data_IF_604401693200
#
_entry.id   IF_604401693200
#
_cell.length_a   1.000
_cell.length_b   1.000
_cell.length_c   1.000
_cell.angle_alpha   90.00
_cell.angle_beta   90.00
_cell.angle_gamma   90.00
#
_symmetry.space_group_name_H-M   'P 1'
#
loop_
_entity.id
_entity.type
_entity.pdbx_description
1 polymer ?
#
# COMPACT_ATOMS: atom_id res chain seq x y z
N UNK A 1 -12.31 -3.67 -34.11
CA UNK A 1 -11.46 -4.60 -32.71
C UNK A 1 -11.95 -3.66 -31.16
N UNK A 2 -13.09 -4.11 -31.11
CA UNK A 2 -13.59 -3.43 -29.72
C UNK A 2 -11.83 -3.56 -28.55
N UNK A 3 -11.19 -2.69 -28.07
CA UNK A 3 -9.75 -2.83 -27.32
C UNK A 3 -11.03 -3.31 -26.05
N UNK A 4 -11.27 -4.19 -25.56
CA UNK A 4 -10.93 -4.55 -24.39
C UNK A 4 -10.20 -3.83 -23.13
N UNK A 5 -11.27 -3.04 -22.41
CA UNK A 5 -11.01 -2.31 -21.28
C UNK A 5 -10.57 -3.28 -20.36
N UNK A 6 -9.40 -3.03 -19.52
CA UNK A 6 -8.65 -3.49 -18.57
C UNK A 6 -8.84 -3.03 -17.62
N UNK A 7 -9.12 -2.96 -16.33
CA UNK A 7 -9.43 -2.27 -15.24
C UNK A 7 -7.95 -2.63 -14.03
N UNK A 8 -6.92 -2.09 -14.20
CA UNK A 8 -5.76 -2.53 -13.58
C UNK A 8 -5.29 -1.57 -12.11
N UNK A 9 -4.85 -1.80 -11.18
CA UNK A 9 -4.61 -0.66 -10.58
C UNK A 9 -2.98 -0.83 -9.73
N UNK A 10 -2.43 -0.39 -9.91
CA UNK A 10 -0.57 -0.08 -9.34
C UNK A 10 -0.57 0.62 -7.48
N UNK A 11 -0.47 -0.02 -6.97
CA UNK A 11 -0.14 0.76 -5.26
C UNK A 11 1.30 0.58 -5.23
N UNK A 12 1.94 1.45 -4.73
CA UNK A 12 3.04 1.65 -4.92
C UNK A 12 3.80 2.22 -3.55
N UNK A 13 4.33 1.40 -2.45
CA UNK A 13 5.33 2.49 -1.61
C UNK A 13 6.61 2.26 -1.56
N UNK A 14 7.28 3.26 -1.42
CA UNK A 14 9.37 3.17 -1.40
C UNK A 14 9.72 3.78 -0.61
N UNK A 15 11.20 3.93 -0.47
CA UNK A 15 11.18 4.89 0.36
C UNK A 15 12.44 5.26 -0.20
N UNK A 16 12.46 6.41 -0.49
CA UNK A 16 13.37 7.45 -1.29
C UNK A 16 14.61 8.35 -0.63
N UNK A 17 15.28 8.64 -1.05
CA UNK A 17 16.60 9.31 -1.05
C UNK A 17 16.73 10.69 -1.59
N UNK A 18 16.45 10.52 -2.53
CA UNK A 18 16.24 12.33 -3.39
C UNK A 18 14.64 12.29 -3.86
N UNK A 19 13.89 12.50 -3.09
CA UNK A 19 12.29 12.40 -3.51
C UNK A 19 11.95 13.97 -4.05
N UNK A 20 11.15 14.22 -4.71
CA UNK A 20 11.32 15.09 -5.54
C UNK A 20 10.29 16.56 -4.35
N UNK A 21 11.16 17.27 -4.05
CA UNK A 21 10.51 18.41 -3.07
C UNK A 21 10.16 19.95 -3.63
N UNK A 22 10.56 19.98 -4.92
CA UNK A 22 10.06 21.07 -5.78
C UNK A 22 8.55 20.82 -6.22
N UNK A 23 7.30 22.04 -6.41
CA UNK A 23 5.96 21.81 -6.72
C UNK A 23 6.48 21.72 -8.35
N UNK A 24 7.32 22.51 -9.09
CA UNK A 24 7.54 22.47 -10.21
C UNK A 24 8.50 21.33 -10.78
N UNK A 25 9.52 20.81 -10.10
CA UNK A 25 10.03 19.69 -10.42
C UNK A 25 8.95 18.59 -10.64
N UNK A 26 7.96 18.25 -9.40
CA UNK A 26 7.68 17.31 -9.33
C UNK A 26 6.56 17.31 -10.66
N UNK A 27 5.49 19.11 -10.74
CA UNK A 27 5.06 18.95 -11.98
C UNK A 27 5.45 18.36 -13.36
N UNK A 28 6.57 18.67 -13.49
CA UNK A 28 6.79 18.66 -14.60
C UNK A 28 7.73 16.54 -14.97
N UNK A 29 8.25 16.38 -13.96
CA UNK A 29 8.06 14.93 -13.37
C UNK A 29 7.01 14.20 -14.20
N UNK A 30 6.14 14.75 -13.50
CA UNK A 30 4.68 14.26 -13.74
C UNK A 30 4.49 13.83 -15.11
N UNK A 31 4.16 15.21 -16.02
CA UNK A 31 3.73 15.51 -17.39
C UNK A 31 4.81 14.68 -18.49
N UNK A 32 5.82 14.47 -18.33
CA UNK A 32 7.06 13.41 -18.52
C UNK A 32 7.03 12.04 -18.46
N UNK A 33 6.17 11.82 -17.07
CA UNK A 33 6.01 10.05 -16.73
C UNK A 33 4.94 9.72 -17.27
N UNK A 34 3.82 10.19 -17.24
CA UNK A 34 2.39 9.76 -18.06
C UNK A 34 2.93 10.07 -19.30
N UNK A 35 3.46 10.79 -20.77
CA UNK A 35 3.88 10.83 -21.38
C UNK A 35 4.64 9.09 -22.04
N UNK A 36 5.68 8.80 -21.08
CA UNK A 36 6.73 7.82 -21.40
C UNK A 36 6.28 6.39 -20.80
N UNK A 37 4.93 6.78 -20.04
CA UNK A 37 3.92 5.41 -20.37
C UNK A 37 3.17 5.21 -21.14
N UNK A 38 2.93 6.31 -21.96
CA UNK A 38 1.88 6.39 -23.25
C UNK A 38 0.79 6.07 -22.61
N UNK A 39 0.26 7.58 -22.10
CA UNK A 39 -0.84 8.28 -21.23
C UNK A 39 -0.98 9.27 -21.99
N UNK A 40 -2.07 10.04 -21.32
CA UNK A 40 -2.38 11.42 -21.79
C UNK A 40 -2.73 12.32 -20.52
N UNK A 41 -2.36 13.35 -20.40
CA UNK A 41 -3.24 14.16 -19.12
C UNK A 41 -3.96 14.95 -19.58
N UNK A 42 -5.16 14.53 -19.03
CA UNK A 42 -6.86 15.12 -18.96
C UNK A 42 -6.65 16.45 -18.09
N UNK A 43 -6.56 16.41 -16.88
CA UNK A 43 -6.62 17.17 -16.02
C UNK A 43 -5.43 17.21 -14.78
N UNK A 44 -4.93 18.14 -14.62
CA UNK A 44 -3.67 18.62 -14.12
C UNK A 44 -2.28 18.57 -14.86
N UNK A 45 -1.20 17.81 -14.60
CA UNK A 45 -0.99 17.47 -12.57
C UNK A 45 -1.00 18.67 -11.86
N UNK A 46 -1.63 18.46 -10.62
CA UNK A 46 -1.47 19.43 -9.58
C UNK A 46 -1.00 19.09 -8.49
N UNK A 47 0.35 19.85 -8.09
CA UNK A 47 0.75 19.73 -7.40
C UNK A 47 1.12 20.90 -6.18
N UNK A 48 1.32 20.34 -4.86
CA UNK A 48 1.47 21.16 -3.61
C UNK A 48 2.55 20.79 -2.67
N UNK A 49 3.25 21.50 -1.89
CA UNK A 49 4.03 21.63 -0.64
C UNK A 49 2.67 21.52 0.70
N UNK A 50 2.95 20.26 1.28
CA UNK A 50 2.63 21.23 2.79
C UNK A 50 3.52 20.85 3.64
N UNK A 51 3.31 22.17 4.70
CA UNK A 51 4.21 22.26 5.61
C UNK A 51 3.95 22.08 7.05
N UNK A 52 2.55 21.52 7.06
CA UNK A 52 2.20 20.78 8.41
C UNK A 52 3.24 19.63 9.20
N UNK A 53 3.39 20.03 10.22
CA UNK A 53 4.16 19.16 11.13
C UNK A 53 3.15 17.83 11.30
N UNK A 54 4.18 16.64 11.29
CA UNK A 54 3.94 15.17 10.95
C UNK A 54 2.82 15.00 9.74
N UNK A 55 2.75 15.38 8.72
CA UNK A 55 2.89 15.39 7.45
C UNK A 55 2.83 16.40 6.63
N UNK A 56 4.12 16.55 6.43
CA UNK A 56 5.01 17.27 5.49
C UNK A 56 5.38 16.97 4.73
N UNK A 57 5.36 17.35 3.07
CA UNK A 57 6.02 16.75 2.08
C UNK A 57 4.84 17.04 0.89
N UNK A 58 5.37 16.50 -0.14
CA UNK A 58 5.02 17.10 -1.80
C UNK A 58 4.09 15.76 -2.09
N UNK A 59 2.66 16.34 -2.31
CA UNK A 59 1.28 15.68 -3.32
C UNK A 59 0.97 16.07 -4.69
N UNK A 60 1.13 14.98 -5.63
CA UNK A 60 0.89 15.27 -6.95
C UNK A 60 -0.02 14.75 -6.68
N UNK A 61 -1.07 14.80 -8.07
CA UNK A 61 -2.31 14.13 -8.84
C UNK A 61 -2.58 14.69 -10.46
N UNK A 62 -2.49 13.95 -11.42
CA UNK A 62 -3.08 14.01 -12.88
C UNK A 62 -4.31 13.07 -12.77
N UNK A 63 -5.44 13.55 -13.42
CA UNK A 63 -6.35 13.03 -14.21
C UNK A 63 -6.21 12.77 -15.48
N UNK A 64 -5.81 11.60 -16.01
CA UNK A 64 -5.35 10.81 -16.92
C UNK A 64 -6.20 10.36 -18.32
N UNK A 65 -6.22 10.11 -19.31
CA UNK A 65 -8.06 10.03 -20.12
C UNK A 65 -8.19 8.32 -19.75
N UNK A 66 -6.99 7.46 -19.28
CA UNK A 66 -7.82 6.21 -18.25
C UNK A 66 -7.72 6.32 -17.44
N UNK A 67 -7.91 6.98 -16.85
CA UNK A 67 -8.19 7.58 -14.97
C UNK A 67 -7.28 8.22 -13.76
N UNK A 68 -6.61 8.16 -13.25
CA UNK A 68 -5.95 8.82 -12.49
C UNK A 68 -4.53 8.33 -12.37
N UNK A 69 -3.23 9.09 -11.93
CA UNK A 69 -2.02 8.57 -11.00
C UNK A 69 -2.17 9.42 -9.67
N UNK A 70 -1.32 9.77 -8.72
CA UNK A 70 -0.93 9.86 -7.63
C UNK A 70 0.22 9.52 -6.73
N UNK A 71 0.54 11.00 -6.73
CA UNK A 71 1.69 10.31 -5.87
C UNK A 71 1.58 11.27 -4.43
N UNK A 72 2.02 11.08 -3.23
CA UNK A 72 2.26 11.29 -1.62
C UNK A 72 3.72 11.25 -1.47
N UNK A 73 4.53 12.64 -0.99
CA UNK A 73 6.07 11.84 -0.47
C UNK A 73 5.86 12.63 0.99
N UNK A 74 6.39 12.01 2.10
CA UNK A 74 6.83 12.77 3.33
C UNK A 74 8.26 12.39 3.16
N UNK A 75 8.86 13.66 3.91
CA UNK A 75 9.95 13.99 3.59
C UNK A 75 10.42 14.33 5.68
N UNK A 76 9.78 14.00 6.51
CA UNK A 76 10.21 13.62 7.47
C UNK A 76 10.81 12.87 8.08
N UNK A 77 10.52 11.13 7.41
CA UNK A 77 11.18 9.99 7.32
C UNK A 77 12.55 10.44 6.79
N UNK A 78 13.99 9.91 7.34
CA UNK A 78 15.31 10.07 6.22
C UNK A 78 15.36 8.00 6.21
N UNK A 79 15.29 7.52 4.82
CA UNK A 79 14.83 7.80 3.70
C UNK A 79 13.79 8.07 3.71
N UNK A 80 13.07 9.09 2.77
CA UNK A 80 11.43 9.74 2.71
C UNK A 80 10.53 8.31 2.10
N UNK A 81 9.27 8.76 2.61
CA UNK A 81 8.51 7.95 2.26
C UNK A 81 8.07 8.26 1.07
N UNK A 82 7.61 8.03 -0.31
CA UNK A 82 6.87 7.81 -0.84
C UNK A 82 5.35 6.40 -1.49
N UNK A 83 4.20 7.23 -1.87
CA UNK A 83 3.66 6.37 -2.33
C UNK A 83 3.19 6.47 -3.52
N UNK A 84 2.72 5.91 -4.17
CA UNK A 84 2.33 5.88 -5.43
C UNK A 84 1.07 5.43 -5.58
N UNK A 85 0.58 6.04 -6.84
CA UNK A 85 -0.94 5.36 -7.74
C UNK A 85 -1.21 5.40 -8.66
N UNK A 86 -1.11 4.27 -9.59
CA UNK A 86 -1.67 3.92 -11.01
C UNK A 86 -2.79 3.25 -10.65
N UNK A 87 -3.58 4.17 -11.40
CA UNK A 87 -5.06 3.40 -11.93
C UNK A 87 -5.59 3.96 -13.44
N UNK A 88 -5.82 2.67 -13.99
CA UNK A 88 -6.22 2.55 -15.11
C UNK A 88 -6.90 1.73 -15.97
N UNK A 89 -8.14 2.59 -16.88
CA UNK A 89 -8.78 1.41 -17.88
C UNK A 89 -7.94 0.84 -19.11
N UNK A 90 -6.81 1.52 -19.00
CA UNK A 90 -5.48 0.77 -20.40
C UNK A 90 -4.76 0.23 -19.36
N UNK A 91 -3.95 -0.43 -20.55
CA UNK A 91 -3.01 -1.34 -20.31
C UNK A 91 -1.46 -0.32 -20.09
N UNK A 92 -0.62 -1.35 -18.88
CA UNK A 92 0.60 -0.34 -18.72
C UNK A 92 0.97 -1.84 -17.57
N UNK A 93 2.45 -1.29 -18.21
CA UNK A 93 3.62 -2.55 -17.60
C UNK A 93 3.95 -2.08 -15.86
N UNK A 94 3.72 -2.77 -14.65
CA UNK A 94 3.82 -2.22 -13.67
C UNK A 94 5.44 -2.03 -13.32
N UNK A 95 6.61 -2.85 -13.86
CA UNK A 95 7.75 -2.94 -13.57
C UNK A 95 8.43 -1.70 -14.55
N UNK A 96 7.95 -1.78 -15.13
CA UNK A 96 8.57 -0.20 -16.37
C UNK A 96 8.19 0.90 -15.25
N UNK A 97 6.88 0.93 -14.19
CA UNK A 97 6.95 2.35 -13.87
C UNK A 97 7.22 2.31 -12.19
N UNK A 98 7.77 0.99 -11.77
CA UNK A 98 8.61 1.22 -10.11
C UNK A 98 10.13 1.17 -10.68
N UNK A 99 10.59 0.56 -12.02
CA UNK A 99 11.68 0.70 -12.62
C UNK A 99 12.24 2.28 -12.39
N UNK A 100 11.03 2.71 -12.93
CA UNK A 100 11.33 4.68 -13.66
C UNK A 100 11.22 5.32 -11.80
N UNK A 101 10.14 4.68 -10.98
CA UNK A 101 10.43 5.77 -9.30
C UNK A 101 11.73 4.92 -8.64
N UNK A 102 11.95 3.90 -9.00
CA UNK A 102 14.14 3.60 -8.39
C UNK A 102 15.16 4.36 -9.00
N UNK A 103 14.62 4.83 -9.80
CA UNK A 103 15.96 4.98 -11.37
C UNK A 103 15.59 6.93 -10.83
N UNK A 104 15.04 6.90 -10.41
CA UNK A 104 14.64 8.92 -10.88
C UNK A 104 14.59 9.40 -9.39
N UNK A 105 14.53 8.63 -8.00
CA UNK A 105 14.09 9.06 -7.15
C UNK A 105 14.97 8.04 -6.07
N UNK A 106 16.16 7.19 -6.23
CA UNK A 106 17.06 6.57 -6.05
C UNK A 106 16.14 6.09 -5.01
N UNK A 107 15.53 5.17 -4.70
CA UNK A 107 14.86 4.18 -3.79
C UNK A 107 16.04 3.23 -3.13
N UNK A 108 15.67 3.05 -1.94
CA UNK A 108 16.51 2.03 -1.26
C UNK A 108 15.46 0.82 -1.11
N UNK A 109 13.97 0.88 -0.85
CA UNK A 109 13.26 -0.23 -0.47
C UNK A 109 11.70 0.50 -1.66
N UNK A 110 11.50 -0.46 -2.54
CA UNK A 110 10.04 -0.64 -2.73
C UNK A 110 9.37 -1.65 -3.15
N UNK A 111 7.87 -1.38 -2.57
CA UNK A 111 6.61 -2.49 -2.53
C UNK A 111 5.59 -2.00 -3.34
N UNK A 112 5.00 -3.30 -4.20
CA UNK A 112 3.79 -2.94 -4.55
C UNK A 112 2.90 -4.02 -4.70
N UNK A 113 1.62 -3.61 -4.78
CA UNK A 113 0.60 -4.58 -5.71
C UNK A 113 0.39 -4.09 -6.85
N UNK A 114 -0.14 -5.13 -7.36
CA UNK A 114 -0.78 -5.15 -8.98
C UNK A 114 -1.95 -5.62 -8.77
N UNK A 115 -3.47 -4.99 -8.58
CA UNK A 115 -4.46 -5.25 -9.05
C UNK A 115 -5.71 -5.47 -10.19
N UNK A 116 -6.20 -6.24 -9.91
CA UNK A 116 -7.48 -6.41 -11.22
C UNK A 116 -8.49 -5.80 -10.02
N UNK A 117 -8.61 -4.65 -10.65
CA UNK A 117 -10.37 -4.09 -10.36
C UNK A 117 -11.63 -4.21 -11.26
N UNK A 118 -11.30 -4.84 -12.13
CA UNK A 118 -12.77 -5.77 -13.26
C UNK A 118 -12.92 -6.41 -12.44
N UNK A 119 -12.33 -7.22 -11.70
CA UNK A 119 -12.51 -8.75 -11.79
C UNK A 119 -12.85 -9.18 -10.03
N UNK A 120 -13.39 -9.11 -9.02
CA UNK A 120 -12.99 -9.50 -7.34
C UNK A 120 -11.85 -8.77 -6.65
N UNK A 121 -11.52 -7.50 -7.07
CA UNK A 121 -9.79 -7.07 -6.92
C UNK A 121 -9.12 -7.85 -6.41
N UNK A 122 -8.59 -8.68 -7.42
CA UNK A 122 -7.54 -9.52 -7.28
C UNK A 122 -6.35 -9.47 -7.48
N UNK A 123 -5.04 -9.88 -6.58
CA UNK A 123 -3.93 -9.58 -6.77
C UNK A 123 -3.37 -10.53 -7.91
N UNK A 124 -2.82 -9.33 -8.90
CA UNK A 124 -2.43 -10.42 -9.99
C UNK A 124 -0.73 -10.58 -9.26
N UNK A 125 -0.24 -9.25 -9.08
CA UNK A 125 1.45 -9.55 -8.90
C UNK A 125 1.37 -8.78 -7.44
N UNK A 126 2.18 -8.98 -6.93
CA UNK A 126 3.07 -8.61 -5.72
C UNK A 126 4.93 -8.40 -5.84
N UNK A 127 5.66 -7.88 -5.56
CA UNK A 127 6.88 -7.75 -5.73
C UNK A 127 7.57 -6.93 -4.51
N UNK A 128 8.58 -7.05 -3.84
CA UNK A 128 9.45 -6.13 -3.02
C UNK A 128 10.94 -6.42 -3.30
N UNK A 129 11.16 -5.32 -3.69
CA UNK A 129 12.70 -4.87 -3.95
C UNK A 129 13.34 -4.15 -2.61
N UNK A 130 14.48 -4.81 -2.47
CA UNK A 130 15.66 -4.08 -1.43
C UNK A 130 17.12 -4.02 -1.66
N UNK A 131 17.34 -2.64 -1.66
CA UNK A 131 19.05 -3.12 -2.26
C UNK A 131 19.72 -3.83 -1.16
N UNK A 132 20.33 -4.80 -1.57
CA UNK A 132 21.57 -5.84 -1.02
C UNK A 132 22.08 -4.82 -0.46
N UNK A 133 22.84 -3.85 -0.24
CA UNK A 133 23.49 -2.87 0.70
C UNK A 133 22.84 -2.35 2.34
N UNK A 134 21.91 -2.16 1.85
CA UNK A 134 20.83 -2.05 3.20
C UNK A 134 20.26 -3.19 3.57
N UNK A 135 20.12 -4.12 2.80
CA UNK A 135 19.61 -5.66 3.92
C UNK A 135 20.14 -6.12 5.26
N UNK A 136 21.88 -6.07 5.05
CA UNK A 136 22.54 -6.49 6.73
C UNK A 136 22.05 -5.65 7.49
N UNK A 137 21.61 -4.08 7.69
CA UNK A 137 21.47 -3.45 8.70
C UNK A 137 20.03 -3.47 9.48
N UNK A 138 18.72 -3.45 8.25
CA UNK A 138 17.51 -3.71 8.25
C UNK A 138 16.81 -4.90 8.65
N UNK A 139 17.59 -5.91 8.28
CA UNK A 139 17.16 -7.27 8.60
C UNK A 139 17.32 -7.28 10.40
N UNK A 140 18.09 -7.23 10.98
CA UNK A 140 18.42 -7.02 12.45
C UNK A 140 17.72 -6.15 12.87
N UNK A 141 17.13 -5.04 12.57
CA UNK A 141 16.29 -3.96 13.48
C UNK A 141 14.38 -4.33 13.06
N UNK A 142 14.63 -4.66 12.00
CA UNK A 142 13.02 -5.23 11.87
C UNK A 142 12.53 -6.72 12.29
N UNK A 143 13.81 -7.52 12.61
CA UNK A 143 13.85 -8.49 13.54
C UNK A 143 13.20 -8.43 14.74
N UNK A 144 14.20 -7.44 15.75
CA UNK A 144 14.09 -6.83 16.84
C UNK A 144 12.53 -5.86 16.72
N UNK A 145 12.41 -5.44 16.11
CA UNK A 145 11.18 -4.63 15.65
C UNK A 145 9.68 -5.65 16.13
N UNK A 146 10.04 -7.17 15.32
CA UNK A 146 9.16 -7.66 15.12
C UNK A 146 8.95 -8.09 16.85
N UNK A 147 9.72 -9.33 16.83
CA UNK A 147 10.38 -9.88 18.04
C UNK A 147 9.67 -9.06 19.25
N UNK A 148 10.24 -7.69 19.35
CA UNK A 148 9.49 -6.83 20.25
C UNK A 148 8.33 -6.41 20.03
N UNK A 149 7.47 -6.05 18.92
CA UNK A 149 5.83 -6.28 19.06
C UNK A 149 4.93 -7.81 19.14
N UNK A 150 5.68 -8.27 19.04
CA UNK A 150 5.17 -10.17 19.28
C UNK A 150 5.49 -9.97 21.07
N UNK A 151 6.26 -10.14 21.47
CA UNK A 151 6.37 -9.79 22.73
C UNK A 151 5.71 -8.86 23.79
N UNK A 152 5.13 -8.12 22.70
CA UNK A 152 4.23 -7.35 23.67
C UNK A 152 2.62 -7.39 23.58
N UNK A 153 2.15 -8.56 22.57
CA UNK A 153 0.86 -9.08 21.94
C UNK A 153 1.04 -10.53 23.11
N UNK A 154 0.12 -10.52 23.50
CA UNK A 154 -0.32 -12.00 24.29
C UNK A 154 -1.73 -12.34 23.37
N UNK A 155 -1.29 -13.26 22.78
CA UNK A 155 -3.14 -14.04 22.29
C UNK A 155 -3.76 -14.67 23.19
N UNK A 156 -5.28 -14.11 22.63
CA UNK A 156 -6.39 -14.71 23.70
C UNK A 156 -7.67 -15.06 22.98
N UNK A 157 -7.81 -16.02 23.37
CA UNK A 157 -9.08 -16.54 23.10
C UNK A 157 -10.61 -15.00 23.57
N UNK A 158 -10.56 -14.92 22.13
CA UNK A 158 -12.08 -13.95 21.91
C UNK A 158 -13.08 -14.43 22.44
N UNK A 159 -13.92 -15.55 22.02
CA UNK A 159 -15.43 -16.45 21.88
C UNK A 159 -15.87 -17.30 22.57
N UNK A 160 -14.71 -18.00 23.25
CA UNK A 160 -14.96 -19.46 23.97
C UNK A 160 -14.63 -20.25 22.43
N UNK A 161 -15.21 -19.95 21.34
CA UNK A 161 -15.21 -20.93 19.94
C UNK A 161 -13.85 -20.92 18.72
N UNK A 162 -12.74 -20.87 19.78
CA UNK A 162 -11.75 -20.84 19.30
C UNK A 162 -11.35 -19.82 18.19
N UNK A 163 -11.56 -18.48 18.23
CA UNK A 163 -11.63 -17.57 17.63
C UNK A 163 -10.53 -16.36 18.27
N UNK A 164 -9.70 -16.63 17.97
CA UNK A 164 -7.97 -16.04 18.30
C UNK A 164 -7.94 -14.37 17.96
N UNK A 165 -7.46 -13.71 19.23
CA UNK A 165 -6.77 -12.14 18.66
C UNK A 165 -5.90 -12.16 19.57
N UNK A 166 -5.29 -10.80 19.48
CA UNK A 166 -4.15 -10.57 19.96
C UNK A 166 -4.63 -9.09 21.33
N UNK A 167 -4.04 -8.87 22.55
CA UNK A 167 -4.33 -8.07 23.52
C UNK A 167 -3.21 -7.46 23.42
N UNK A 168 -3.20 -6.18 23.18
CA UNK A 168 -2.20 -5.04 23.27
C UNK A 168 -1.76 -5.01 24.70
N UNK A 169 -0.59 -4.93 25.42
CA UNK A 169 -0.49 -5.19 26.77
C UNK A 169 0.37 -3.68 27.07
N UNK A 170 0.74 -2.98 25.95
CA UNK A 170 1.11 -1.68 26.69
C UNK A 170 0.60 -0.69 25.67
N UNK A 171 0.95 0.89 26.06
CA UNK A 171 1.07 1.66 25.66
C UNK A 171 -0.97 2.57 25.67
N UNK A 172 -1.26 3.51 24.86
CA UNK A 172 -2.67 4.23 24.93
C UNK A 172 -3.73 3.15 24.47
N UNK A 173 -3.53 2.16 23.90
CA UNK A 173 -4.58 0.99 23.62
C UNK A 173 -4.38 0.09 24.60
N UNK A 174 -3.53 0.15 25.31
CA UNK A 174 -3.13 -1.30 26.74
C UNK A 174 -4.85 -2.30 26.61
N UNK A 175 -4.86 -3.18 26.79
CA UNK A 175 -6.27 -3.87 27.03
C UNK A 175 -7.19 -4.09 25.74
N UNK A 176 -6.48 -3.30 24.85
CA UNK A 176 -7.91 -3.51 23.72
C UNK A 176 -6.87 -4.72 22.47
N UNK A 177 -7.92 -5.43 22.28
CA UNK A 177 -7.91 -7.10 21.66
C UNK A 177 -8.89 -6.58 20.03
N UNK A 178 -7.43 -6.67 19.13
CA UNK A 178 -7.22 -6.59 17.69
C UNK A 178 -6.65 -7.90 17.35
N UNK A 179 -7.82 -7.61 15.77
CA UNK A 179 -7.57 -8.92 14.75
C UNK A 179 -8.00 -10.15 15.48
N UNK A 180 -8.32 -10.87 14.27
CA UNK A 180 -9.64 -11.94 14.44
C UNK A 180 -8.69 -12.84 13.91
N UNK A 181 -7.70 -14.02 13.94
CA UNK A 181 -7.86 -14.91 13.67
C UNK A 181 -8.46 -16.94 14.19
N UNK A 182 -8.77 -17.05 12.87
CA UNK A 182 -9.41 -18.43 12.69
C UNK A 182 -8.33 -19.43 12.78
N UNK A 183 -7.88 -20.00 14.03
CA UNK A 183 -7.17 -21.33 13.57
C UNK A 183 -7.92 -22.20 12.74
N UNK A 184 -7.57 -22.74 11.81
CA UNK A 184 -8.04 -23.43 11.19
C UNK A 184 -7.77 -24.88 12.26
N UNK A 185 -8.61 -25.53 12.42
CA UNK A 185 -8.44 -26.89 13.72
C UNK A 185 -7.72 -27.95 12.44
N UNK A 186 -6.66 -28.21 12.65
CA UNK A 186 -6.15 -29.46 11.59
C UNK A 186 -6.99 -30.62 12.14
N UNK A 187 -8.27 -31.16 11.13
CA UNK A 187 -8.50 -32.03 11.22
C UNK A 187 -7.83 -33.13 10.44
N UNK A 188 -7.13 -33.87 10.52
CA UNK A 188 -7.10 -35.14 9.70
C UNK A 188 -8.69 -35.26 9.99
N UNK A 189 -9.57 -35.11 9.23
CA UNK A 189 -10.87 -35.51 8.65
C UNK A 189 -11.31 -35.12 7.52
N UNK A 190 -11.35 -35.28 6.47
CA UNK A 190 -12.07 -35.07 4.94
C UNK A 190 -13.62 -34.90 5.54
N UNK A 191 -14.62 -34.05 5.37
CA UNK A 191 -15.54 -33.67 5.32
C UNK A 191 -15.75 -32.47 4.66
N UNK A 192 -16.20 -31.86 3.24
CA UNK A 192 -16.16 -30.47 2.90
C UNK A 192 -17.82 -30.44 3.16
N UNK A 193 -17.94 -29.29 4.54
CA UNK A 193 -18.92 -28.79 4.35
C UNK A 193 -19.08 -27.06 3.92
N UNK A 194 -19.73 -26.76 2.58
CA UNK A 194 -19.60 -25.05 2.59
C UNK A 194 -20.94 -24.91 3.27
N UNK A 195 -20.78 -24.26 4.17
CA UNK A 195 -21.47 -23.36 4.68
C UNK A 195 -21.84 -21.75 4.83
N UNK A 196 -22.47 -21.19 3.67
CA UNK A 196 -22.77 -19.58 3.12
C UNK A 196 -23.55 -19.00 4.50
N UNK A 197 -23.32 -18.69 5.31
CA UNK A 197 -24.29 -17.76 6.35
C UNK A 197 -23.70 -16.40 6.28
N UNK A 198 -23.14 -15.83 5.65
CA UNK A 198 -23.04 -13.87 5.55
C UNK A 198 -24.63 -13.49 6.43
N UNK A 199 -24.46 -13.03 7.36
CA UNK A 199 -25.53 -12.23 8.13
C UNK A 199 -24.32 -10.76 8.29
N UNK A 200 -25.22 -9.96 7.29
CA UNK A 200 -24.78 -8.80 7.71
C UNK A 200 -25.61 -7.69 8.72
N UNK A 201 -24.55 -7.67 9.76
CA UNK A 201 -24.57 -6.82 10.91
C UNK A 201 -25.01 -5.21 10.22
N UNK A 202 -26.21 -5.05 10.81
CA UNK A 202 -26.07 -3.32 10.36
C UNK A 202 -25.63 -2.39 11.12
N UNK A 203 -24.80 -1.37 10.87
CA UNK A 203 -24.17 -0.09 10.46
C UNK A 203 -25.49 0.49 11.60
N UNK A 204 -25.50 0.37 12.17
CA UNK A 204 -25.97 2.35 12.29
C UNK A 204 -25.98 2.78 13.74
N UNK A 205 -25.76 4.14 13.67
CA UNK A 205 -25.21 4.70 14.84
C UNK A 205 -23.69 5.05 15.19
N UNK A 206 -23.31 5.73 15.18
CA UNK A 206 -22.35 7.09 15.14
C UNK A 206 -22.26 8.09 15.05
N UNK A 207 -22.71 9.04 15.04
CA UNK A 207 -23.20 10.19 14.91
C UNK A 207 -21.63 11.29 15.43
N UNK A 208 -21.48 12.62 14.47
CA UNK A 208 -20.02 13.31 13.68
C UNK A 208 -19.08 13.12 13.95
#
# INVERSE_FOLDING_TARGET
>A
MNKVLVHKHLIVRAEAKNPPMDETVLTEWFKKFIEEIGMKVMMGPYVKYSHMIGNRGITGAAIIETSHIVMHVWDEPDPALLQFDVYSCGEFDPETICNKIKKDFNTTKIEYKFLDREHDLQEIHTLTYTNPIVKNYENKEIEKKNNALLRSRKEVEINGNGTHGYRIKEGIHKGTVVGHIQREKSSIDNKLNIDNSHKADSYDELGY
#
